data_IF_393850958241
#
_entry.id   IF_393850958241
#
_cell.length_a   1.000
_cell.length_b   1.000
_cell.length_c   1.000
_cell.angle_alpha   90.00
_cell.angle_beta   90.00
_cell.angle_gamma   90.00
#
_symmetry.space_group_name_H-M   'P 1'
#
loop_
_entity.id
_entity.type
_entity.pdbx_description
1 polymer ?
#
# COMPACT_ATOMS: atom_id res chain seq x y z
N UNK A 1 35.13 -73.43 -55.62
CA UNK A 1 34.88 -72.10 -55.97
C UNK A 1 34.02 -71.73 -54.95
N UNK A 2 34.05 -71.27 -54.01
CA UNK A 2 32.72 -70.89 -53.02
C UNK A 2 32.96 -69.30 -52.47
N UNK A 3 32.27 -68.71 -53.40
CA UNK A 3 32.16 -66.86 -52.40
C UNK A 3 31.21 -66.77 -51.53
N UNK A 4 31.56 -66.59 -50.66
CA UNK A 4 30.60 -66.40 -49.01
C UNK A 4 30.45 -64.59 -49.23
N UNK A 5 29.10 -63.57 -49.07
CA UNK A 5 28.66 -62.95 -48.68
C UNK A 5 29.07 -61.94 -47.98
N UNK A 6 29.56 -60.61 -47.52
CA UNK A 6 29.38 -60.21 -46.65
C UNK A 6 28.58 -59.43 -46.32
N UNK A 7 27.78 -59.40 -45.12
CA UNK A 7 27.17 -58.77 -44.14
C UNK A 7 27.58 -57.25 -43.86
N UNK A 8 26.68 -56.57 -44.39
CA UNK A 8 27.26 -55.12 -43.90
C UNK A 8 26.17 -55.27 -42.45
N UNK A 9 26.47 -54.84 -41.57
CA UNK A 9 25.33 -54.26 -40.51
C UNK A 9 25.46 -52.74 -40.50
N UNK A 10 24.39 -52.39 -40.77
CA UNK A 10 24.29 -50.98 -40.37
C UNK A 10 23.79 -50.73 -39.21
N UNK A 11 24.67 -49.72 -38.08
CA UNK A 11 24.60 -49.41 -36.68
C UNK A 11 23.91 -48.18 -37.24
N UNK A 12 22.64 -47.74 -36.92
CA UNK A 12 21.27 -47.44 -36.67
C UNK A 12 21.27 -46.36 -34.90
N UNK A 13 22.10 -45.27 -34.62
CA UNK A 13 22.76 -44.64 -33.87
C UNK A 13 21.33 -43.71 -33.79
N UNK A 14 20.32 -44.30 -32.77
CA UNK A 14 18.63 -43.37 -32.96
C UNK A 14 19.66 -42.03 -31.71
N UNK A 15 19.29 -41.10 -32.47
CA UNK A 15 19.71 -39.90 -31.19
C UNK A 15 18.07 -39.57 -30.18
N UNK A 16 18.14 -40.22 -29.31
CA UNK A 16 16.95 -39.68 -28.70
C UNK A 16 17.01 -38.26 -27.67
N UNK A 17 16.34 -37.53 -28.81
CA UNK A 17 16.62 -35.70 -28.34
C UNK A 17 15.60 -35.93 -26.56
N UNK A 18 16.17 -35.96 -25.88
CA UNK A 18 14.73 -35.83 -24.50
C UNK A 18 14.71 -34.19 -24.48
N UNK A 19 13.04 -34.26 -24.74
CA UNK A 19 12.50 -32.51 -24.46
C UNK A 19 12.28 -32.83 -23.21
N UNK A 20 12.93 -32.08 -22.23
CA UNK A 20 13.11 -31.77 -20.91
C UNK A 20 11.97 -30.81 -20.92
N UNK A 21 10.59 -31.17 -20.31
CA UNK A 21 9.80 -29.94 -19.69
C UNK A 21 10.13 -28.74 -19.53
N UNK A 22 10.55 -27.80 -20.19
CA UNK A 22 10.88 -26.07 -19.36
C UNK A 22 9.47 -25.97 -18.77
N UNK A 23 9.37 -26.27 -17.08
CA UNK A 23 8.35 -25.86 -16.46
C UNK A 23 8.81 -24.25 -16.18
N UNK A 24 8.16 -23.45 -16.94
CA UNK A 24 7.72 -22.42 -16.84
C UNK A 24 7.29 -21.78 -15.39
N UNK A 25 7.83 -21.22 -14.33
CA UNK A 25 7.21 -21.31 -12.92
C UNK A 25 6.67 -20.10 -13.39
N UNK A 26 5.31 -19.72 -13.61
CA UNK A 26 4.14 -18.88 -13.44
C UNK A 26 4.64 -18.61 -12.07
N UNK A 27 5.37 -17.24 -12.49
CA UNK A 27 4.80 -16.36 -10.80
C UNK A 27 3.31 -16.23 -10.47
N UNK A 28 3.00 -16.94 -9.43
CA UNK A 28 1.57 -16.94 -9.58
C UNK A 28 1.34 -15.14 -8.71
N UNK A 29 0.55 -14.52 -9.84
CA UNK A 29 0.04 -12.97 -8.93
C UNK A 29 -0.40 -13.30 -7.91
N UNK A 30 0.29 -12.23 -7.21
CA UNK A 30 -0.09 -12.04 -5.68
C UNK A 30 -1.10 -11.52 -5.23
N UNK A 31 -2.03 -12.21 -4.22
CA UNK A 31 -3.45 -12.02 -3.74
C UNK A 31 -3.49 -10.26 -3.82
N UNK A 32 -4.48 -9.79 -3.92
CA UNK A 32 -4.60 -8.21 -3.38
C UNK A 32 -4.48 -8.33 -1.80
N UNK A 33 -4.80 -9.00 -1.05
CA UNK A 33 -4.44 -8.73 0.53
C UNK A 33 -3.16 -8.63 0.53
N UNK A 34 -2.17 -10.17 -0.28
CA UNK A 34 -0.56 -9.36 -0.06
C UNK A 34 0.38 -8.64 -0.84
N UNK A 35 -0.57 -8.15 -1.10
CA UNK A 35 -0.24 -6.57 -2.47
C UNK A 35 -0.50 -5.42 -1.46
N UNK A 36 -1.38 -5.05 -0.69
CA UNK A 36 -1.46 -4.30 0.46
C UNK A 36 -0.56 -5.02 1.70
N UNK A 37 -0.19 -5.64 2.32
CA UNK A 37 0.69 -5.86 3.19
C UNK A 37 1.90 -5.61 3.11
N UNK A 38 2.33 -4.92 4.26
CA UNK A 38 4.01 -4.28 3.73
C UNK A 38 4.00 -2.99 4.75
N UNK A 39 4.96 -2.09 4.70
CA UNK A 39 5.19 -1.23 4.72
C UNK A 39 5.31 -0.16 3.54
N UNK A 40 4.85 1.07 3.99
CA UNK A 40 4.69 2.05 2.91
C UNK A 40 4.98 3.46 3.47
N UNK A 41 5.55 4.49 2.65
CA UNK A 41 6.06 6.03 2.46
C UNK A 41 4.78 6.88 1.87
N UNK A 42 4.74 7.60 2.47
CA UNK A 42 4.06 8.59 1.73
C UNK A 42 4.33 9.23 0.80
N UNK A 43 3.67 9.43 -0.73
CA UNK A 43 4.22 9.87 -1.63
C UNK A 43 3.09 11.32 -2.18
N UNK A 44 2.10 10.95 -1.63
CA UNK A 44 1.34 12.47 -1.76
C UNK A 44 -0.19 11.88 -1.23
N UNK A 45 -0.37 13.24 -0.48
CA UNK A 45 -2.18 13.30 0.03
C UNK A 45 -2.80 14.86 -0.58
N UNK A 46 -3.36 14.10 -1.65
CA UNK A 46 -4.18 14.70 -2.02
C UNK A 46 -5.92 15.48 -1.44
N UNK A 47 -6.49 16.23 -0.94
CA UNK A 47 -7.95 16.87 -0.70
C UNK A 47 -8.30 17.82 -1.95
N UNK A 48 -9.71 17.15 -2.26
CA UNK A 48 -10.59 17.83 -2.85
C UNK A 48 -11.98 18.16 -1.94
N UNK A 49 -12.67 19.84 -2.78
CA UNK A 49 -14.19 19.92 -2.48
C UNK A 49 -15.11 18.98 -3.09
N UNK A 50 -16.01 19.21 -3.08
CA UNK A 50 -17.15 18.77 -3.59
C UNK A 50 -17.24 19.33 -5.39
N UNK A 51 -16.52 20.14 -5.47
CA UNK A 51 -16.48 21.15 -7.20
C UNK A 51 -15.14 20.15 -7.93
N UNK A 52 -14.32 19.42 -6.96
CA UNK A 52 -13.16 18.78 -7.66
C UNK A 52 -11.97 19.70 -7.59
N UNK A 53 -12.09 20.92 -6.55
CA UNK A 53 -10.81 21.81 -6.11
C UNK A 53 -10.02 21.77 -5.06
N UNK A 54 -8.78 21.59 -5.29
CA UNK A 54 -8.03 20.90 -4.25
C UNK A 54 -7.69 21.58 -3.08
N UNK A 55 -7.59 21.83 -2.10
CA UNK A 55 -8.10 22.33 -0.96
C UNK A 55 -6.89 21.52 -0.04
N UNK A 56 -6.62 22.25 1.29
CA UNK A 56 -5.31 22.26 2.02
C UNK A 56 -6.10 20.89 3.21
N UNK A 57 -5.12 19.70 3.26
CA UNK A 57 -5.23 18.96 4.57
C UNK A 57 -4.59 19.13 5.83
N UNK A 58 -3.44 19.90 5.55
CA UNK A 58 -2.74 20.12 6.62
C UNK A 58 -2.06 21.45 6.27
N UNK A 59 -2.00 21.59 7.77
CA UNK A 59 -0.97 23.58 7.96
C UNK A 59 0.45 22.38 7.76
N UNK A 60 1.19 23.33 7.67
CA UNK A 60 3.01 23.39 7.45
C UNK A 60 3.19 22.69 6.35
N UNK A 61 4.99 22.41 5.96
CA UNK A 61 5.55 21.75 5.17
C UNK A 61 5.89 20.75 5.05
N UNK A 62 6.48 20.13 4.87
CA UNK A 62 7.40 18.66 4.23
C UNK A 62 6.19 18.05 5.02
N UNK A 63 5.35 17.38 4.77
CA UNK A 63 4.18 16.09 4.53
C UNK A 63 5.04 14.99 4.89
N UNK A 64 5.47 14.53 5.62
CA UNK A 64 6.12 12.66 5.58
C UNK A 64 5.02 11.63 6.37
N UNK A 65 5.06 10.38 5.75
CA UNK A 65 3.87 9.34 6.09
C UNK A 65 4.48 8.19 6.68
N UNK A 66 4.14 7.26 7.31
CA UNK A 66 4.32 5.82 6.80
C UNK A 66 2.95 5.18 7.11
N UNK A 67 2.70 4.06 6.50
CA UNK A 67 1.36 3.08 6.53
C UNK A 67 1.86 2.21 6.91
N UNK A 68 1.61 1.31 7.93
CA UNK A 68 1.94 -0.11 7.61
C UNK A 68 0.64 -1.40 7.86
N UNK A 69 0.67 -2.02 7.16
CA UNK A 69 -0.80 -3.05 7.06
C UNK A 69 0.48 -4.80 7.47
N UNK A 70 -0.38 -5.36 8.16
CA UNK A 70 0.31 -6.08 8.64
C UNK A 70 -0.60 -7.22 8.09
N UNK A 71 0.12 -8.81 8.25
CA UNK A 71 -0.65 -10.22 7.61
C UNK A 71 -1.90 -10.63 8.29
N UNK A 72 -1.41 -10.56 9.49
CA UNK A 72 -2.72 -10.65 10.69
C UNK A 72 -3.98 -9.23 10.74
N UNK A 73 -3.62 -8.50 9.81
CA UNK A 73 -5.19 -7.74 9.64
C UNK A 73 -4.86 -6.17 10.77
N UNK A 74 -3.24 -5.69 11.02
CA UNK A 74 -2.98 -4.78 11.77
C UNK A 74 -3.05 -3.65 11.26
N UNK A 75 -3.61 -2.29 11.25
CA UNK A 75 -2.81 -1.08 10.79
C UNK A 75 -1.98 -0.10 11.45
N UNK A 76 -1.08 0.59 11.25
CA UNK A 76 -0.85 2.06 11.68
C UNK A 76 -0.05 2.87 10.61
N UNK A 77 -0.97 4.50 10.63
CA UNK A 77 -1.02 5.15 9.70
C UNK A 77 -0.41 6.24 10.42
N UNK A 78 0.65 7.05 10.33
CA UNK A 78 1.58 8.56 10.63
C UNK A 78 1.67 9.41 9.53
N UNK A 79 0.84 10.68 9.07
CA UNK A 79 1.44 11.41 8.63
C UNK A 79 1.55 12.82 9.28
N UNK A 80 2.89 13.72 9.17
CA UNK A 80 3.10 14.36 9.46
C UNK A 80 3.88 15.33 8.99
N UNK A 81 3.23 16.64 9.38
CA UNK A 81 3.96 18.42 8.71
C UNK A 81 5.66 18.14 9.86
N UNK A 82 6.19 19.09 8.73
CA UNK A 82 7.57 20.05 9.92
C UNK A 82 6.50 20.74 11.05
N UNK A 83 6.86 20.45 12.01
CA UNK A 83 6.28 20.93 13.06
C UNK A 83 7.45 21.72 14.10
N UNK A 84 7.16 22.73 14.21
CA UNK A 84 9.08 23.53 15.04
C UNK A 84 8.77 22.90 16.58
N UNK A 85 9.79 23.01 16.71
CA UNK A 85 10.52 22.68 18.26
C UNK A 85 9.62 23.17 19.31
N UNK A 86 8.81 22.69 20.35
CA UNK A 86 8.16 23.53 21.30
C UNK A 86 9.02 24.47 22.09
N UNK A 87 8.64 25.63 22.94
CA UNK A 87 9.56 26.57 23.31
C UNK A 87 9.63 26.18 25.20
N UNK A 88 8.73 24.78 25.15
CA UNK A 88 8.77 24.36 26.77
C UNK A 88 9.41 22.84 26.13
N UNK A 89 10.48 22.52 27.04
CA UNK A 89 10.71 21.25 27.30
C UNK A 89 9.57 20.10 27.50
N UNK A 90 8.38 20.62 28.21
CA UNK A 90 7.13 19.77 28.87
C UNK A 90 6.59 20.17 27.75
N UNK A 91 6.31 18.89 27.62
CA UNK A 91 5.04 18.24 26.90
C UNK A 91 4.02 18.97 26.75
N UNK A 92 3.15 18.75 27.92
CA UNK A 92 2.13 19.49 28.34
C UNK A 92 1.80 20.77 28.80
N UNK A 93 3.22 21.70 28.35
CA UNK A 93 3.22 23.27 28.69
C UNK A 93 3.63 23.71 26.90
N UNK A 94 2.50 23.32 26.22
CA UNK A 94 2.87 23.88 25.25
C UNK A 94 1.28 25.43 24.87
N UNK A 95 1.82 26.47 23.73
CA UNK A 95 1.05 27.61 23.85
C UNK A 95 0.05 27.25 22.92
N UNK A 96 -1.25 27.89 22.88
CA UNK A 96 -2.46 27.88 21.77
C UNK A 96 -1.18 27.55 20.25
N UNK A 97 -0.59 28.18 19.86
CA UNK A 97 -0.40 28.48 18.68
C UNK A 97 0.43 26.59 18.23
N UNK A 98 1.77 26.31 19.57
CA UNK A 98 1.86 24.95 19.22
C UNK A 98 1.07 24.03 19.13
N UNK A 99 -0.30 24.11 20.01
CA UNK A 99 -1.18 23.13 19.92
C UNK A 99 -2.09 22.87 18.51
N UNK A 100 -1.84 24.47 18.04
CA UNK A 100 -2.32 24.10 16.55
C UNK A 100 -1.85 23.94 15.45
N UNK A 101 -0.68 23.93 15.47
CA UNK A 101 0.52 23.93 14.80
C UNK A 101 0.34 21.57 15.23
N UNK A 102 0.36 21.16 16.08
CA UNK A 102 0.37 20.00 16.25
C UNK A 102 -1.03 19.30 15.96
N UNK A 103 -1.90 19.75 15.78
CA UNK A 103 -3.26 19.63 15.58
C UNK A 103 -3.74 19.54 13.88
N UNK A 104 -2.92 20.57 13.92
CA UNK A 104 -3.48 20.65 12.13
C UNK A 104 -2.42 20.00 10.98
N UNK A 105 -0.86 19.63 11.71
CA UNK A 105 0.29 18.73 11.31
C UNK A 105 0.38 17.64 11.52
N UNK A 106 -0.79 16.85 12.09
CA UNK A 106 -0.28 15.91 12.40
C UNK A 106 -1.86 14.93 12.38
N UNK A 107 -1.88 13.76 11.03
CA UNK A 107 -3.03 12.49 11.21
C UNK A 107 -2.29 11.54 11.39
N UNK A 108 -2.45 10.96 12.72
CA UNK A 108 -2.05 9.59 12.93
C UNK A 108 -3.09 8.51 13.51
N UNK A 109 -3.44 7.70 13.38
CA UNK A 109 -4.51 6.50 13.70
C UNK A 109 -3.80 4.98 13.72
N UNK A 110 -4.13 4.15 14.68
CA UNK A 110 -4.36 2.88 14.14
C UNK A 110 -5.80 2.37 14.39
N UNK A 111 -5.63 1.00 14.09
CA UNK A 111 -6.43 -0.41 14.66
C UNK A 111 -6.73 -1.27 13.94
N UNK A 112 -7.49 -1.64 12.97
CA UNK A 112 -7.42 -3.05 12.16
C UNK A 112 -7.77 -2.68 10.77
N UNK A 113 -7.61 -3.64 9.93
CA UNK A 113 -8.34 -3.80 8.40
C UNK A 113 -8.74 -5.32 7.93
N UNK A 114 -9.75 -5.06 7.00
CA UNK A 114 -9.91 -6.32 6.71
C UNK A 114 -9.65 -5.92 4.49
N UNK A 115 -9.86 -6.74 4.17
CA UNK A 115 -9.73 -7.01 2.74
C UNK A 115 -11.22 -7.16 1.84
N UNK A 116 -11.41 -6.35 0.69
CA UNK A 116 -12.34 -7.23 -0.06
C UNK A 116 -11.74 -7.24 -1.63
N UNK A 117 -11.38 -8.06 -2.11
CA UNK A 117 -10.41 -8.60 -3.16
C UNK A 117 -11.36 -8.53 -4.10
N UNK A 118 -12.48 -9.09 -4.11
CA UNK A 118 -13.02 -8.70 -5.43
C UNK A 118 -13.71 -7.33 -6.17
N UNK A 119 -13.65 -6.20 -5.32
CA UNK A 119 -13.98 -5.02 -4.97
C UNK A 119 -12.25 -3.79 -4.85
N UNK A 120 -11.56 -4.98 -5.06
CA UNK A 120 -9.95 -3.94 -4.53
C UNK A 120 -10.18 -3.18 -3.17
N UNK A 121 -11.18 -3.31 -2.42
CA UNK A 121 -10.86 -2.14 -1.47
C UNK A 121 -10.26 -2.89 0.61
N UNK A 122 -9.74 -2.04 0.77
CA UNK A 122 -9.59 -2.19 2.12
C UNK A 122 -10.55 -1.50 3.11
N UNK A 123 -11.12 -2.20 4.44
CA UNK A 123 -12.01 -1.70 4.90
C UNK A 123 -11.25 -1.30 6.20
N UNK A 124 -11.22 0.15 6.58
CA UNK A 124 -10.25 0.09 7.99
C UNK A 124 -11.38 0.35 9.56
N UNK A 125 -11.32 -0.25 10.24
CA UNK A 125 -11.49 -0.16 11.66
C UNK A 125 -10.70 0.44 12.43
N UNK A 126 -10.95 1.89 12.79
CA UNK A 126 -9.98 2.85 13.39
C UNK A 126 -10.02 2.87 15.07
N UNK A 127 -9.10 2.02 15.95
CA UNK A 127 -9.52 1.85 17.06
C UNK A 127 -9.20 3.56 17.97
N UNK A 128 -8.31 4.42 17.56
CA UNK A 128 -8.00 5.56 17.66
C UNK A 128 -7.39 6.46 16.56
N UNK A 129 -7.17 8.05 16.58
CA UNK A 129 -7.21 9.04 16.20
C UNK A 129 -6.83 10.13 16.61
N UNK A 130 -5.72 10.50 15.96
CA UNK A 130 -5.46 12.26 16.36
C UNK A 130 -6.11 13.20 15.94
N UNK A 131 -7.05 12.54 14.90
CA UNK A 131 -8.13 13.26 14.87
C UNK A 131 -9.60 12.60 15.04
N UNK A 132 -10.31 13.11 15.99
CA UNK A 132 -11.50 12.26 16.61
C UNK A 132 -12.45 11.64 15.49
N UNK A 133 -12.86 12.49 14.94
CA UNK A 133 -13.76 12.39 13.82
C UNK A 133 -13.41 11.21 12.68
N UNK A 134 -12.47 10.85 12.68
CA UNK A 134 -12.03 9.75 11.94
C UNK A 134 -12.32 8.41 12.33
N UNK A 135 -12.38 8.30 13.72
CA UNK A 135 -13.09 6.92 14.40
C UNK A 135 -14.42 6.60 13.67
N UNK A 136 -14.54 5.87 13.11
CA UNK A 136 -16.25 6.01 12.69
C UNK A 136 -16.73 4.96 13.37
N UNK A 137 -15.96 3.79 13.78
CA UNK A 137 -16.45 2.30 14.42
C UNK A 137 -17.41 1.33 13.43
N UNK A 138 -17.78 2.13 12.02
CA UNK A 138 -18.35 1.64 11.18
C UNK A 138 -17.47 0.89 9.83
N UNK A 139 -16.67 1.33 10.00
CA UNK A 139 -15.35 0.88 9.29
C UNK A 139 -15.07 1.76 7.67
N UNK A 140 -14.05 2.52 7.38
CA UNK A 140 -14.06 3.70 6.54
C UNK A 140 -13.43 2.60 5.28
N UNK A 141 -13.55 2.28 4.16
CA UNK A 141 -13.53 2.09 2.64
C UNK A 141 -12.73 2.65 2.36
N UNK A 142 -11.52 2.00 1.44
CA UNK A 142 -10.50 2.75 0.64
C UNK A 142 -10.49 2.00 -0.52
N UNK A 143 -10.61 2.37 -1.57
CA UNK A 143 -10.61 1.90 -2.85
C UNK A 143 -9.10 1.94 -3.47
N UNK A 144 -8.65 0.92 -3.77
CA UNK A 144 -7.16 0.36 -3.78
C UNK A 144 -6.82 0.46 -5.55
N UNK A 145 -5.95 0.99 -6.05
CA UNK A 145 -5.56 0.84 -7.07
C UNK A 145 -3.73 0.69 -6.95
N UNK A 146 -2.87 -0.36 -7.63
CA UNK A 146 -1.29 -0.57 -7.52
C UNK A 146 -0.92 0.10 -8.70
N UNK A 147 0.28 0.59 -9.01
CA UNK A 147 0.94 0.68 -10.26
C UNK A 147 2.39 0.55 -10.06
N UNK A 148 2.82 -0.80 -10.02
CA UNK A 148 4.27 -0.68 -9.74
C UNK A 148 4.39 -1.11 -8.04
N UNK A 149 5.36 -0.69 -7.45
CA UNK A 149 5.53 -0.02 -6.32
C UNK A 149 4.70 0.96 -5.58
N UNK A 150 3.67 1.48 -6.17
CA UNK A 150 2.99 2.26 -5.76
C UNK A 150 1.39 1.63 -5.49
N UNK A 151 0.72 2.17 -4.34
CA UNK A 151 -0.21 1.95 -3.92
C UNK A 151 -0.92 3.03 -3.77
N UNK A 152 -2.46 3.43 -4.61
CA UNK A 152 -3.15 4.55 -4.70
C UNK A 152 -4.32 4.10 -3.77
N UNK A 153 -4.77 5.23 -2.94
CA UNK A 153 -5.74 5.01 -1.85
C UNK A 153 -6.87 6.32 -2.74
N UNK A 154 -8.27 6.04 -3.01
CA UNK A 154 -8.90 6.86 -3.98
C UNK A 154 -10.31 6.62 -2.94
N UNK A 155 -10.69 8.14 -1.97
CA UNK A 155 -11.89 7.74 -1.27
C UNK A 155 -12.40 9.06 -1.30
N UNK A 156 -13.78 8.64 -2.11
CA UNK A 156 -14.98 9.82 -1.99
C UNK A 156 -16.05 9.62 -0.90
N UNK A 157 -16.81 10.55 -0.39
CA UNK A 157 -17.89 10.91 0.03
C UNK A 157 -17.10 11.19 1.76
N UNK A 158 -16.28 11.76 1.81
CA UNK A 158 -15.85 12.48 3.02
C UNK A 158 -17.13 13.55 4.01
N UNK A 159 -17.46 13.33 5.44
CA UNK A 159 -17.70 13.73 5.95
C UNK A 159 -18.84 15.22 5.46
N UNK A 160 -17.74 16.37 4.86
CA UNK A 160 -17.69 17.31 4.17
C UNK A 160 -17.45 17.49 2.65
N UNK A 161 -18.42 16.34 2.12
CA UNK A 161 -17.95 15.85 0.67
C UNK A 161 -17.01 16.13 0.03
N UNK A 162 -16.47 15.81 -1.12
CA UNK A 162 -15.49 15.66 -1.67
C UNK A 162 -15.17 14.45 -1.89
N UNK A 163 -13.34 14.52 -2.30
CA UNK A 163 -12.52 13.35 -2.71
C UNK A 163 -11.04 13.48 -1.59
N UNK A 164 -10.74 12.61 -1.05
CA UNK A 164 -9.16 12.10 -0.67
C UNK A 164 -8.38 11.08 -1.57
N UNK A 165 -7.40 11.98 -1.86
CA UNK A 165 -6.30 10.78 -2.68
C UNK A 165 -5.12 10.26 -1.83
N UNK A 166 -4.58 9.46 -1.62
CA UNK A 166 -3.28 9.22 -1.11
C UNK A 166 -2.01 8.08 -1.70
N UNK A 167 -1.30 8.57 -1.70
CA UNK A 167 -0.65 7.64 -2.85
C UNK A 167 0.80 7.28 -1.84
N UNK A 168 1.02 6.22 -1.69
CA UNK A 168 1.79 5.55 -0.90
C UNK A 168 2.86 4.87 -1.82
N UNK A 169 4.46 4.30 -1.29
CA UNK A 169 5.56 3.50 -1.88
C UNK A 169 5.77 2.95 -1.39
N UNK A 170 5.61 1.49 -2.16
CA UNK A 170 6.23 0.43 -0.54
C UNK A 170 7.90 0.47 -0.35
N UNK A 171 8.10 0.39 1.35
CA UNK A 171 9.22 0.48 1.26
C UNK A 171 10.06 -0.89 1.16
N UNK A 172 11.09 -0.93 0.72
CA UNK A 172 12.18 -2.29 0.38
C UNK A 172 12.72 -2.59 1.56
#
# INVERSE_FOLDING_TARGET
>A
MNRRPQTLMTVALLLLVGLLPVSGASAQAKSFKDQVVGAWRLVSFDSFDAAGTKIPSFEGSDLKGRLILTADGLLCAQMITEIPKLASKARLKTTAAEDKAIAHGVLSFFGTYTTDEANKTIILLIERSSYPNHATGKGAKRNITFSGDEMRFDNRGRTAGGRVVVVWKRIK
#
